data_IF_108589061606
#
_entry.id   IF_108589061606
#
_cell.length_a   1.000
_cell.length_b   1.000
_cell.length_c   1.000
_cell.angle_alpha   90.00
_cell.angle_beta   90.00
_cell.angle_gamma   90.00
#
_symmetry.space_group_name_H-M   'P 1'
#
loop_
_entity.id
_entity.type
_entity.pdbx_description
1 polymer ?
#
# COMPACT_ATOMS: atom_id res chain seq x y z
N UNK A 1 3.50 33.66 -50.75
CA UNK A 1 3.71 32.42 -49.71
C UNK A 1 4.84 32.63 -48.83
N UNK A 2 4.26 33.57 -47.49
CA UNK A 2 5.07 33.44 -46.45
C UNK A 2 5.77 32.10 -45.98
N UNK A 3 7.04 32.40 -46.01
CA UNK A 3 8.13 31.43 -44.99
C UNK A 3 8.61 31.73 -43.47
N UNK A 4 7.57 31.32 -42.62
CA UNK A 4 7.60 31.48 -41.53
C UNK A 4 9.05 30.99 -40.73
N UNK A 5 10.26 31.48 -40.44
CA UNK A 5 11.04 30.45 -40.56
C UNK A 5 11.22 30.52 -38.18
N UNK A 6 10.98 29.46 -38.10
CA UNK A 6 10.99 29.07 -36.67
C UNK A 6 12.33 28.74 -36.08
N UNK A 7 13.16 30.00 -35.72
CA UNK A 7 14.34 29.59 -35.20
C UNK A 7 13.98 28.60 -33.44
N UNK A 8 14.16 27.46 -33.75
CA UNK A 8 14.41 26.71 -32.43
C UNK A 8 15.54 27.13 -31.39
N UNK A 9 15.15 28.20 -30.66
CA UNK A 9 16.27 28.26 -29.25
C UNK A 9 16.83 27.29 -28.62
N UNK A 10 17.73 26.03 -29.07
CA UNK A 10 17.90 25.32 -27.92
C UNK A 10 18.68 26.13 -26.82
N UNK A 11 18.33 26.02 -25.53
CA UNK A 11 19.16 26.39 -24.70
C UNK A 11 20.28 25.94 -24.12
N UNK A 12 21.54 26.09 -23.79
CA UNK A 12 22.34 25.41 -23.46
C UNK A 12 22.20 24.53 -22.36
N UNK A 13 22.58 23.05 -23.06
CA UNK A 13 22.53 21.65 -21.78
C UNK A 13 23.92 22.33 -20.70
N UNK A 14 23.28 22.47 -19.50
CA UNK A 14 24.34 22.55 -18.34
C UNK A 14 24.85 21.27 -18.31
N UNK A 15 26.00 21.20 -18.19
CA UNK A 15 27.09 20.08 -17.89
C UNK A 15 26.07 19.59 -16.42
N UNK A 16 26.58 18.07 -16.51
CA UNK A 16 25.79 17.25 -15.23
C UNK A 16 26.27 17.79 -13.78
N UNK A 17 27.74 18.42 -13.95
CA UNK A 17 28.20 19.28 -12.78
C UNK A 17 27.92 20.31 -12.26
N UNK A 18 26.83 20.92 -13.05
CA UNK A 18 26.26 22.35 -12.88
C UNK A 18 24.82 22.64 -12.88
N UNK A 19 24.42 21.07 -12.95
CA UNK A 19 22.45 21.03 -12.10
C UNK A 19 22.49 20.95 -10.59
N UNK A 20 21.84 21.85 -10.24
CA UNK A 20 21.82 21.57 -8.56
C UNK A 20 21.45 20.82 -8.32
N UNK A 21 21.48 20.19 -6.95
CA UNK A 21 21.15 19.03 -6.73
C UNK A 21 19.88 18.88 -5.74
N UNK A 22 18.54 18.44 -6.63
CA UNK A 22 17.32 18.43 -6.27
C UNK A 22 17.44 17.88 -4.56
N UNK A 23 16.74 18.58 -3.82
CA UNK A 23 16.51 18.06 -2.45
C UNK A 23 15.92 16.88 -2.46
N UNK A 24 16.71 16.17 -1.73
CA UNK A 24 16.27 14.86 -1.63
C UNK A 24 15.58 13.95 -0.44
N UNK A 25 14.22 13.75 -0.48
CA UNK A 25 13.86 13.06 0.45
C UNK A 25 13.76 12.00 0.82
N UNK A 26 14.62 11.53 2.33
CA UNK A 26 14.66 10.37 3.04
C UNK A 26 13.95 9.40 2.68
N UNK A 27 13.84 8.31 2.44
CA UNK A 27 13.82 7.40 2.11
C UNK A 27 12.73 6.89 3.33
N UNK A 28 12.30 6.75 4.54
CA UNK A 28 11.78 6.63 5.58
C UNK A 28 11.00 7.97 5.62
N UNK A 29 11.00 9.42 5.02
CA UNK A 29 9.93 9.74 5.13
C UNK A 29 9.17 9.53 3.85
N UNK A 30 9.65 9.15 2.83
CA UNK A 30 9.12 9.28 1.59
C UNK A 30 7.78 8.04 1.80
N UNK A 31 8.74 6.85 2.69
CA UNK A 31 7.93 5.53 3.05
C UNK A 31 6.43 6.25 3.96
N UNK A 32 6.51 6.99 4.99
CA UNK A 32 5.63 7.38 5.97
C UNK A 32 4.38 8.45 4.85
N UNK A 33 5.20 8.90 4.00
CA UNK A 33 3.99 9.82 3.22
C UNK A 33 2.75 9.10 2.53
N UNK A 34 3.86 8.16 1.66
CA UNK A 34 2.72 6.98 0.97
C UNK A 34 2.07 6.41 2.44
N UNK A 35 2.67 5.46 3.20
CA UNK A 35 1.35 4.92 4.08
C UNK A 35 0.54 5.84 4.40
N UNK A 36 0.64 7.23 4.82
CA UNK A 36 -0.68 8.42 4.93
C UNK A 36 -1.38 8.16 3.74
N UNK A 37 -1.21 8.24 3.04
CA UNK A 37 -1.84 8.15 1.71
C UNK A 37 -2.93 6.74 1.53
N UNK A 38 -2.21 5.51 1.90
CA UNK A 38 -2.74 4.08 1.65
C UNK A 38 -3.61 4.09 2.52
N UNK A 39 -2.98 4.45 3.87
CA UNK A 39 -4.15 4.54 5.29
C UNK A 39 -5.57 5.30 4.88
N UNK A 40 -5.42 6.60 4.61
CA UNK A 40 -6.62 7.46 4.54
C UNK A 40 -7.46 6.73 3.23
N UNK A 41 -6.58 6.08 2.08
CA UNK A 41 -7.67 5.97 1.03
C UNK A 41 -8.44 4.82 1.47
N UNK A 42 -7.50 3.24 2.15
CA UNK A 42 -8.48 2.13 2.68
C UNK A 42 -9.68 2.64 3.78
N UNK A 43 -9.26 3.70 5.00
CA UNK A 43 -9.91 4.18 5.94
C UNK A 43 -11.53 4.66 5.23
N UNK A 44 -11.19 5.36 4.35
CA UNK A 44 -12.44 6.19 3.18
C UNK A 44 -13.24 4.44 2.50
N UNK A 45 -12.44 3.75 1.75
CA UNK A 45 -12.97 2.73 0.86
C UNK A 45 -13.80 2.18 2.06
N UNK A 46 -13.38 2.01 3.17
CA UNK A 46 -13.61 0.74 4.26
C UNK A 46 -14.72 1.88 4.93
N UNK A 47 -15.20 3.04 5.21
CA UNK A 47 -15.99 3.32 5.82
C UNK A 47 -17.16 4.54 5.05
N UNK A 48 -16.94 4.69 4.20
CA UNK A 48 -17.56 5.66 3.25
C UNK A 48 -18.42 4.68 1.90
N UNK A 49 -17.56 3.79 1.69
CA UNK A 49 -18.35 3.11 0.38
C UNK A 49 -18.31 1.69 1.04
N UNK A 50 -18.22 0.55 1.90
CA UNK A 50 -18.11 -0.71 2.24
C UNK A 50 -19.45 -0.35 2.79
N UNK A 51 -19.30 -0.34 3.93
CA UNK A 51 -20.08 0.18 5.25
C UNK A 51 -21.12 0.76 5.23
N UNK A 52 -21.31 1.88 4.67
CA UNK A 52 -22.18 2.78 4.06
C UNK A 52 -23.05 1.91 2.95
N UNK A 53 -22.56 1.30 1.83
CA UNK A 53 -23.23 0.77 1.56
C UNK A 53 -24.26 -0.25 1.48
N UNK A 54 -23.34 -1.08 2.22
CA UNK A 54 -23.79 -2.52 2.81
C UNK A 54 -24.62 -2.45 4.07
N UNK A 55 -24.85 -0.88 4.95
CA UNK A 55 -25.90 -0.46 5.96
C UNK A 55 -26.83 0.00 5.22
N UNK A 56 -26.85 0.15 4.38
CA UNK A 56 -27.92 0.51 2.85
C UNK A 56 -28.59 -0.65 2.57
N UNK A 57 -28.21 -1.67 2.27
CA UNK A 57 -28.53 -3.02 2.00
C UNK A 57 -28.65 -3.04 -0.02
N UNK A 58 -27.30 -2.09 -0.35
CA UNK A 58 -27.08 -1.78 -1.52
C UNK A 58 -26.49 -2.56 -2.17
N UNK A 59 -25.24 -3.15 -1.31
CA UNK A 59 -24.53 -4.20 -1.56
C UNK A 59 -23.43 -4.55 -0.49
N UNK A 60 -22.85 -5.93 -0.74
CA UNK A 60 -22.17 -6.47 0.69
C UNK A 60 -20.19 -5.96 -0.30
N UNK A 61 -19.18 -6.25 0.34
CA UNK A 61 -18.25 -6.72 -0.07
C UNK A 61 -18.15 -7.81 -0.11
N UNK A 62 -17.32 -8.79 -0.88
CA UNK A 62 -17.60 -10.02 -0.71
C UNK A 62 -15.77 -10.52 -1.45
N UNK A 63 -15.18 -11.94 -1.08
CA UNK A 63 -14.12 -12.87 -1.21
C UNK A 63 -14.30 -12.59 -2.82
N UNK A 64 -15.29 -13.27 -3.41
CA UNK A 64 -15.63 -13.49 -4.74
C UNK A 64 -16.49 -12.50 -5.46
N UNK A 65 -16.23 -11.18 -5.26
CA UNK A 65 -16.64 -9.61 -5.62
C UNK A 65 -17.39 -10.03 -7.13
N UNK A 66 -15.96 -10.31 -8.67
CA UNK A 66 -16.55 -10.74 -9.20
C UNK A 66 -17.70 -11.49 -9.67
N UNK A 67 -17.37 -12.35 -9.32
CA UNK A 67 -18.75 -13.75 -9.63
C UNK A 67 -20.26 -12.88 -9.05
N UNK A 68 -19.87 -12.35 -7.96
CA UNK A 68 -21.27 -11.65 -7.13
C UNK A 68 -21.61 -10.41 -7.24
N UNK A 69 -21.31 -9.91 -8.50
CA UNK A 69 -21.16 -8.50 -8.61
C UNK A 69 -21.36 -7.40 -7.07
N UNK A 70 -20.18 -7.70 -6.09
CA UNK A 70 -20.17 -7.28 -4.98
C UNK A 70 -18.85 -6.26 -4.72
N UNK A 71 -18.52 -5.53 -3.98
CA UNK A 71 -17.56 -4.52 -3.72
C UNK A 71 -16.57 -5.69 -3.41
N UNK A 72 -15.23 -4.70 -3.30
CA UNK A 72 -13.54 -5.80 -3.44
C UNK A 72 -14.03 -5.83 -1.47
N UNK A 73 -13.30 -6.62 -0.90
CA UNK A 73 -13.45 -6.35 0.41
C UNK A 73 -12.25 -5.32 0.42
N UNK A 74 -11.71 -4.63 1.98
CA UNK A 74 -10.79 -4.02 2.27
C UNK A 74 -9.08 -3.94 1.79
N UNK A 75 -9.24 -5.34 1.88
CA UNK A 75 -8.09 -6.37 1.85
C UNK A 75 -7.73 -6.69 0.92
N UNK A 76 -8.67 -6.80 -0.09
CA UNK A 76 -8.42 -7.09 -1.65
C UNK A 76 -8.30 -5.61 -2.10
N UNK A 77 -8.90 -4.54 -1.66
CA UNK A 77 -8.88 -3.21 -2.54
C UNK A 77 -7.47 -3.13 -2.39
N UNK A 78 -6.66 -3.24 -1.27
CA UNK A 78 -5.20 -2.74 -0.67
C UNK A 78 -4.57 -3.88 -1.49
N UNK A 79 -4.66 -4.82 -2.08
CA UNK A 79 -3.31 -5.99 -2.65
C UNK A 79 -3.80 -5.55 -4.31
N UNK A 80 -4.91 -4.88 -4.93
CA UNK A 80 -5.03 -4.58 -6.47
C UNK A 80 -4.08 -3.31 -6.40
N UNK A 81 -4.42 -2.23 -5.22
CA UNK A 81 -4.21 -0.88 -5.46
C UNK A 81 -2.55 -1.30 -5.11
N UNK A 82 -1.53 -2.16 -4.66
CA UNK A 82 -0.74 -2.50 -4.36
C UNK A 82 -0.11 -2.86 -5.85
N UNK A 83 -0.77 -3.84 -6.59
CA UNK A 83 -0.25 -4.42 -7.23
C UNK A 83 0.14 -3.48 -8.41
N UNK A 84 -1.29 -2.46 -9.03
CA UNK A 84 -0.77 -1.17 -9.76
C UNK A 84 -0.05 -0.35 -9.87
N UNK A 85 0.61 -0.10 -8.26
CA UNK A 85 1.62 0.64 -8.22
C UNK A 85 2.73 -0.19 -8.10
N UNK A 86 3.39 -0.88 -7.90
CA UNK A 86 4.26 -1.88 -8.50
C UNK A 86 4.45 -2.32 -10.17
N UNK A 87 3.12 -1.76 -10.71
CA UNK A 87 3.22 -2.12 -12.32
C UNK A 87 3.96 -1.06 -13.24
N UNK A 88 3.57 0.56 -11.97
CA UNK A 88 4.09 1.60 -12.65
C UNK A 88 5.35 2.56 -12.79
N UNK A 89 6.06 1.22 -12.67
CA UNK A 89 7.43 1.43 -12.94
C UNK A 89 8.24 2.65 -11.57
N UNK A 90 7.21 2.98 -10.59
CA UNK A 90 7.83 4.16 -9.72
C UNK A 90 8.89 3.18 -8.90
N UNK A 91 8.57 1.88 -8.77
CA UNK A 91 9.90 1.16 -8.03
C UNK A 91 8.98 1.14 -6.56
N UNK A 92 8.03 1.66 -6.14
CA UNK A 92 6.94 1.65 -5.25
C UNK A 92 6.19 0.30 -5.16
N UNK A 93 6.73 -0.56 -3.98
CA UNK A 93 5.55 -2.15 -3.32
C UNK A 93 5.06 -1.83 -2.43
N UNK A 94 3.97 -2.40 -2.24
CA UNK A 94 3.13 -2.41 -1.11
C UNK A 94 2.28 -3.53 -1.18
N UNK A 95 1.84 -4.12 0.34
CA UNK A 95 1.28 -4.94 0.69
C UNK A 95 0.67 -5.59 1.97
N UNK A 96 -0.12 -5.79 2.28
CA UNK A 96 -0.58 -6.72 3.67
C UNK A 96 -0.14 -7.59 4.33
N UNK A 97 0.52 -7.71 5.82
CA UNK A 97 0.89 -8.79 5.77
C UNK A 97 -0.18 -8.93 7.24
N UNK A 98 0.54 -10.20 7.74
CA UNK A 98 -0.46 -10.36 9.14
C UNK A 98 0.40 -11.61 9.96
N UNK A 99 0.66 -11.63 11.10
CA UNK A 99 1.13 -12.73 11.99
C UNK A 99 0.23 -14.06 12.04
N UNK A 100 -1.08 -13.85 11.42
CA UNK A 100 -2.39 -15.09 11.46
C UNK A 100 -3.10 -14.30 9.97
N UNK A 101 -2.43 -14.75 9.17
CA UNK A 101 -3.30 -14.05 7.73
C UNK A 101 -4.17 -15.47 7.52
N UNK A 102 -5.81 -14.73 6.96
CA UNK A 102 -6.85 -16.10 6.33
C UNK A 102 -5.86 -16.75 5.33
N UNK A 103 -5.31 -15.31 4.66
CA UNK A 103 -4.38 -16.17 3.39
C UNK A 103 -3.00 -16.49 3.79
N UNK A 104 -2.52 -17.28 3.59
CA UNK A 104 -1.68 -17.54 4.13
C UNK A 104 -0.04 -17.20 3.55
N UNK A 105 -0.35 -16.38 2.36
CA UNK A 105 0.24 -15.53 0.96
C UNK A 105 0.49 -14.58 1.97
N UNK A 106 -0.41 -13.85 2.72
CA UNK A 106 0.09 -12.74 3.15
C UNK A 106 0.65 -12.81 4.81
N UNK A 107 1.13 -14.00 5.15
CA UNK A 107 2.04 -14.25 6.03
C UNK A 107 3.54 -13.33 5.64
N UNK A 108 4.05 -13.29 7.18
CA UNK A 108 5.76 -12.51 6.85
C UNK A 108 6.22 -13.05 6.04
N UNK A 109 7.17 -12.78 5.29
CA UNK A 109 8.32 -13.60 4.29
C UNK A 109 9.83 -13.75 4.87
N UNK A 110 9.75 -13.12 6.15
CA UNK A 110 11.16 -12.47 6.67
C UNK A 110 11.22 -12.26 7.64
N UNK A 111 12.27 -12.74 8.50
CA UNK A 111 12.47 -12.68 9.60
C UNK A 111 12.27 -10.65 10.12
N UNK A 112 12.65 -9.77 9.34
CA UNK A 112 12.28 -8.14 9.63
C UNK A 112 10.79 -8.22 10.05
N UNK A 113 9.94 -8.56 8.78
CA UNK A 113 8.24 -8.87 8.72
C UNK A 113 7.53 -9.38 9.78
N UNK A 114 8.57 -10.23 10.56
CA UNK A 114 7.60 -11.15 11.51
C UNK A 114 7.54 -10.47 12.83
N UNK A 115 9.48 -9.84 12.87
CA UNK A 115 9.58 -9.34 14.29
C UNK A 115 9.29 -7.81 14.54
N UNK A 116 8.62 -7.82 13.42
CA UNK A 116 8.22 -6.33 13.15
C UNK A 116 6.37 -6.25 13.17
N UNK A 117 5.73 -7.60 13.10
CA UNK A 117 4.66 -7.64 13.51
C UNK A 117 4.42 -7.93 14.92
N UNK A 118 5.26 -8.60 15.48
CA UNK A 118 5.69 -9.23 16.92
C UNK A 118 5.70 -7.96 17.55
N UNK A 119 6.40 -6.50 16.92
CA UNK A 119 6.52 -5.07 18.24
C UNK A 119 5.94 -4.79 17.69
N UNK A 120 4.78 -4.55 16.51
CA UNK A 120 3.51 -3.63 16.36
C UNK A 120 2.53 -4.48 17.12
N UNK A 121 2.49 -5.55 16.93
CA UNK A 121 1.46 -6.35 18.07
C UNK A 121 0.84 -5.80 19.57
N UNK A 122 2.44 -5.68 20.19
CA UNK A 122 3.18 -5.11 21.94
C UNK A 122 2.46 -3.28 21.44
N UNK A 123 3.17 -2.69 20.58
CA UNK A 123 2.80 -1.36 20.46
C UNK A 123 2.43 -0.72 18.77
N UNK A 124 1.53 -0.83 18.60
CA UNK A 124 0.73 -0.23 17.55
C UNK A 124 1.19 1.33 16.83
N UNK A 125 1.82 2.10 17.86
CA UNK A 125 1.88 3.40 17.85
C UNK A 125 3.61 3.55 16.70
N UNK A 126 3.85 2.42 16.61
CA UNK A 126 5.68 2.26 16.02
C UNK A 126 5.36 2.02 14.86
N UNK A 127 6.75 1.87 14.23
CA UNK A 127 7.11 1.74 12.96
C UNK A 127 8.51 0.90 12.61
N UNK A 128 8.46 0.36 12.14
CA UNK A 128 9.71 -0.60 12.13
C UNK A 128 10.07 -0.64 10.08
N UNK A 129 11.59 -0.30 9.95
CA UNK A 129 12.39 -0.20 8.98
C UNK A 129 13.49 -1.16 8.98
N UNK A 130 14.10 -1.33 7.59
CA UNK A 130 14.76 -1.90 7.34
C UNK A 130 15.54 -1.79 6.41
N UNK A 131 16.86 -2.08 5.49
CA UNK A 131 16.88 -2.34 4.00
C UNK A 131 16.59 -4.03 3.81
N UNK A 132 16.08 -4.29 2.90
CA UNK A 132 16.01 -6.05 2.19
C UNK A 132 16.67 -5.96 1.04
N UNK A 133 17.27 -7.09 0.95
CA UNK A 133 18.49 -7.45 -0.72
C UNK A 133 16.76 -8.30 -1.50
N UNK A 134 16.45 -8.00 -2.86
CA UNK A 134 16.03 -8.39 -3.56
C UNK A 134 17.17 -8.68 -4.72
N UNK A 135 17.75 -9.92 -4.77
CA UNK A 135 18.48 -10.25 -6.22
C UNK A 135 20.20 -9.51 -6.18
N UNK A 136 20.22 -8.74 -7.16
CA UNK A 136 21.52 -7.55 -7.08
C UNK A 136 20.59 -6.45 -5.88
N UNK A 137 19.26 -5.76 -6.11
CA UNK A 137 18.80 -4.55 -5.54
C UNK A 137 18.86 -4.47 -4.27
N UNK A 138 18.83 -3.27 -3.46
CA UNK A 138 18.52 -3.41 -2.46
C UNK A 138 16.89 -2.26 -2.36
N UNK A 139 16.34 -2.55 -1.03
CA UNK A 139 15.14 -1.60 -0.96
C UNK A 139 15.08 -1.52 0.33
N UNK A 140 14.43 -0.04 0.37
CA UNK A 140 13.79 0.05 2.05
C UNK A 140 12.38 -0.08 2.14
N UNK A 141 12.65 -0.86 3.25
CA UNK A 141 11.51 -1.56 3.71
C UNK A 141 10.77 -1.23 4.39
N UNK A 142 9.45 -0.44 4.96
CA UNK A 142 9.00 0.46 5.95
C UNK A 142 7.66 -0.90 6.11
N UNK A 143 7.16 -1.06 7.59
CA UNK A 143 6.08 -1.70 8.38
C UNK A 143 5.49 -1.18 9.09
N UNK A 144 4.21 -0.87 9.06
CA UNK A 144 3.55 0.22 9.76
C UNK A 144 2.19 -0.25 10.07
N UNK A 145 1.58 -0.09 11.19
CA UNK A 145 -0.14 -1.13 11.53
C UNK A 145 -1.06 -0.50 10.80
N UNK A 146 -1.62 -1.73 10.65
CA UNK A 146 -3.13 -1.46 9.86
C UNK A 146 -4.05 -2.38 10.74
N UNK A 147 -4.72 -1.27 11.63
CA UNK A 147 -5.57 -1.88 12.48
C UNK A 147 -6.91 -1.59 11.97
N UNK A 148 -7.79 -2.73 12.15
CA UNK A 148 -9.26 -2.49 11.71
C UNK A 148 -9.93 -1.22 12.39
N UNK A 149 -10.61 -0.88 11.42
CA UNK A 149 -11.37 0.29 11.11
C UNK A 149 -12.99 0.73 11.43
N UNK A 150 -13.51 -1.12 11.51
CA UNK A 150 -14.90 -1.07 11.51
C UNK A 150 -15.12 -2.44 12.38
N UNK A 151 -16.14 -2.34 12.91
CA UNK A 151 -16.23 -3.81 13.43
C UNK A 151 -16.67 -4.80 12.76
N UNK A 152 -17.27 -4.58 11.26
CA UNK A 152 -17.35 -5.30 10.31
C UNK A 152 -15.90 -6.23 10.15
N UNK A 153 -15.05 -4.91 9.86
CA UNK A 153 -13.14 -5.96 9.93
C UNK A 153 -12.79 -7.24 10.79
N UNK A 154 -13.39 -6.87 12.13
CA UNK A 154 -13.03 -7.90 12.74
C UNK A 154 -14.21 -9.03 13.03
N UNK A 155 -15.41 -8.96 12.91
CA UNK A 155 -16.41 -9.94 13.06
C UNK A 155 -16.02 -10.91 11.47
N UNK A 156 -15.71 -10.60 10.75
CA UNK A 156 -14.80 -11.54 10.02
C UNK A 156 -13.70 -11.93 9.95
N UNK A 157 -12.70 -11.48 10.18
CA UNK A 157 -11.81 -12.03 10.59
C UNK A 157 -11.67 -13.29 11.99
N UNK A 158 -12.71 -13.08 12.53
CA UNK A 158 -13.39 -13.96 13.72
C UNK A 158 -14.16 -14.76 13.45
N UNK A 159 -15.06 -14.39 12.33
CA UNK A 159 -15.86 -15.49 11.69
C UNK A 159 -15.50 -16.55 10.65
N UNK A 160 -14.36 -16.50 9.70
CA UNK A 160 -13.72 -16.63 8.69
C UNK A 160 -13.37 -18.45 9.05
N UNK A 161 -13.79 -18.96 8.35
CA UNK A 161 -13.31 -20.68 8.09
C UNK A 161 -12.07 -21.17 8.22
N UNK A 162 -11.48 -19.90 7.49
CA UNK A 162 -9.81 -20.37 7.58
C UNK A 162 -9.17 -18.87 8.69
N UNK A 163 -10.04 -18.27 9.30
CA UNK A 163 -9.16 -17.74 10.41
C UNK A 163 -8.90 -18.47 11.19
N UNK A 164 -7.25 -18.38 11.94
CA UNK A 164 -6.65 -18.72 12.55
C UNK A 164 -7.36 -18.41 14.23
N UNK A 165 -8.13 -19.03 14.95
CA UNK A 165 -9.32 -18.08 15.96
C UNK A 165 -8.05 -17.92 17.28
N UNK A 166 -8.48 -17.41 17.37
CA UNK A 166 -7.48 -16.66 19.07
C UNK A 166 -8.56 -16.01 20.06
#
# INVERSE_FOLDING_TARGET
TILISWLCWVPPILSAKDRPSLPSIPAEKAAAYIYAVIKADRTLYTTEIVNRLQAKGITAASEHWEQENALLLPAQFLQHSGKLAAEDGSGVRYRLIGLWPIYKRNAPASDLERNALESLKKNPNLSVTGIVASGQKQYFQAIYPDLAVSQACVDCHNGHLLSPKR
#
